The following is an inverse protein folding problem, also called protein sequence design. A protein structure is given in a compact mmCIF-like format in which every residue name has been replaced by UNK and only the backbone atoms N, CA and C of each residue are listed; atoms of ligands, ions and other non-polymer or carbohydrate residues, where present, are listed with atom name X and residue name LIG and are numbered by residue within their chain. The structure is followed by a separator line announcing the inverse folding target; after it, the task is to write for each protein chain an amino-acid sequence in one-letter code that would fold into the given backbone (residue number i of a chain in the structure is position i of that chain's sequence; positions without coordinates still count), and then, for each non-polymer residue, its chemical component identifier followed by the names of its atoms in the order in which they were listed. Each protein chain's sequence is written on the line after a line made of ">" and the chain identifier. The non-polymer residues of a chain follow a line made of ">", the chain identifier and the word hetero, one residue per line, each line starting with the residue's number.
data_IF_270010447947
#
_entry.id   IF_270010447947
#
_cell.length_a   1.000
_cell.length_b   1.000
_cell.length_c   1.000
_cell.angle_alpha   90.00
_cell.angle_beta   90.00
_cell.angle_gamma   90.00
#
_symmetry.space_group_name_H-M   'P 1'
#
loop_
_entity.id
_entity.type
_entity.pdbx_description
1 polymer ?
#
# COMPACT_ATOMS: atom_id res chain seq x y z
N UNK A 1 -26.45 12.97 8.96
CA UNK A 1 -25.34 12.47 8.45
C UNK A 1 -25.21 10.96 7.80
N UNK A 2 -24.72 10.52 7.25
CA UNK A 2 -24.82 8.97 6.78
C UNK A 2 -23.47 8.33 7.90
N UNK A 3 -23.92 6.95 8.33
CA UNK A 3 -22.55 6.33 9.20
C UNK A 3 -21.76 5.57 7.94
N UNK A 4 -20.97 5.81 7.86
CA UNK A 4 -19.43 4.68 7.15
C UNK A 4 -19.49 3.60 8.54
N UNK A 5 -19.48 2.19 8.33
CA UNK A 5 -18.88 0.73 8.93
C UNK A 5 -17.58 0.87 7.84
N UNK A 6 -16.55 0.72 8.75
CA UNK A 6 -15.42 0.47 8.33
C UNK A 6 -14.73 -1.19 8.92
N UNK A 7 -15.29 -2.09 8.13
CA UNK A 7 -14.53 -3.28 8.56
C UNK A 7 -12.89 -3.37 8.84
N UNK A 8 -12.72 -4.20 10.16
CA UNK A 8 -11.17 -3.48 10.48
C UNK A 8 -10.41 -2.57 10.97
N UNK A 9 -9.62 -2.20 12.23
CA UNK A 9 -9.15 -1.48 13.00
C UNK A 9 -7.70 -0.72 12.69
N UNK A 10 -7.20 -1.24 11.41
CA UNK A 10 -6.00 -0.59 11.28
C UNK A 10 -6.10 1.12 10.92
N UNK A 11 -4.60 1.37 10.69
CA UNK A 11 -4.22 2.63 9.80
C UNK A 11 -5.02 3.08 8.87
N UNK A 12 -5.67 2.49 7.84
CA UNK A 12 -6.69 3.40 6.82
C UNK A 12 -7.90 3.30 7.71
N UNK A 13 -8.47 2.57 8.49
CA UNK A 13 -10.09 2.81 9.20
C UNK A 13 -9.60 4.46 9.69
N UNK A 14 -7.95 4.80 10.37
CA UNK A 14 -8.14 5.45 11.38
C UNK A 14 -7.64 7.00 10.53
N UNK A 15 -7.10 6.68 9.32
CA UNK A 15 -7.31 7.65 8.57
C UNK A 15 -8.10 8.60 7.60
N UNK A 16 -9.33 7.37 7.08
CA UNK A 16 -10.68 7.30 6.93
C UNK A 16 -11.66 8.17 8.19
N UNK A 17 -11.43 7.92 9.03
CA UNK A 17 -11.71 8.61 10.62
C UNK A 17 -11.56 9.84 10.13
N UNK A 18 -9.97 10.32 10.07
CA UNK A 18 -9.82 11.32 10.39
C UNK A 18 -10.28 12.28 8.67
N UNK A 19 -10.36 12.00 7.91
CA UNK A 19 -11.04 12.34 6.90
C UNK A 19 -12.17 12.45 7.26
N UNK A 20 -13.76 11.79 7.32
CA UNK A 20 -14.80 11.66 7.91
C UNK A 20 -15.23 13.24 8.76
N UNK A 21 -14.16 13.27 9.65
CA UNK A 21 -14.45 13.94 10.67
C UNK A 21 -14.73 16.08 9.99
N UNK A 22 -14.44 16.74 9.38
CA UNK A 22 -14.40 17.52 8.49
C UNK A 22 -15.54 17.32 7.68
N UNK A 23 -15.94 16.39 7.04
CA UNK A 23 -17.41 15.99 6.46
C UNK A 23 -18.33 16.11 7.35
N UNK A 24 -18.47 16.21 8.41
CA UNK A 24 -19.50 15.65 9.28
C UNK A 24 -20.26 14.41 9.45
N UNK A 25 -19.24 13.44 8.81
CA UNK A 25 -19.79 11.71 8.79
C UNK A 25 -19.17 10.99 10.32
N UNK A 26 -19.76 10.41 10.81
CA UNK A 26 -19.71 9.53 11.45
C UNK A 26 -18.68 8.19 10.83
N UNK A 27 -17.80 7.83 11.52
CA UNK A 27 -16.93 6.54 10.86
C UNK A 27 -17.40 5.47 12.30
N UNK A 28 -18.50 4.06 12.01
CA UNK A 28 -18.13 3.50 12.84
C UNK A 28 -16.90 2.05 12.68
N UNK A 29 -16.46 1.44 13.36
CA UNK A 29 -14.96 0.66 13.03
C UNK A 29 -15.73 -0.59 13.62
N UNK A 30 -15.43 -2.00 13.38
CA UNK A 30 -15.20 -2.80 13.48
C UNK A 30 -13.84 -3.77 13.67
N UNK A 31 -13.38 -3.71 14.85
CA UNK A 31 -12.37 -3.88 15.42
C UNK A 31 -12.10 -5.04 16.23
N UNK A 32 -10.67 -5.95 15.77
CA UNK A 32 -10.38 -7.31 16.69
C UNK A 32 -10.04 -6.74 17.62
N UNK A 33 -9.54 -5.52 18.54
CA UNK A 33 -9.22 -5.16 19.37
C UNK A 33 -9.67 -4.11 19.89
N UNK A 34 -9.44 -3.57 21.16
CA UNK A 34 -9.91 -1.90 21.61
C UNK A 34 -8.27 -1.01 21.39
N UNK A 35 -6.89 -1.68 21.20
CA UNK A 35 -6.13 -0.96 21.25
C UNK A 35 -5.61 -0.95 19.47
N UNK A 36 -6.39 -1.57 18.58
CA UNK A 36 -6.07 -1.22 17.29
C UNK A 36 -6.43 -0.02 16.64
N UNK A 37 -5.56 0.77 16.40
CA UNK A 37 -4.90 1.79 15.37
C UNK A 37 -6.39 2.84 15.40
N UNK A 38 -7.28 2.49 14.53
CA UNK A 38 -8.44 2.88 14.64
C UNK A 38 -9.56 3.32 15.80
N UNK A 39 -9.06 1.95 16.41
CA UNK A 39 -9.97 1.99 17.92
C UNK A 39 -9.58 3.25 19.40
N UNK A 40 -8.60 3.45 18.60
CA UNK A 40 -7.89 4.48 19.89
C UNK A 40 -8.43 5.71 19.62
N UNK A 41 -8.49 5.95 18.65
CA UNK A 41 -9.20 7.51 17.93
C UNK A 41 -10.96 7.62 17.67
N UNK A 42 -11.25 6.44 17.33
CA UNK A 42 -12.64 6.35 16.71
C UNK A 42 -13.63 6.49 18.10
N UNK A 43 -14.60 7.05 18.37
CA UNK A 43 -15.90 7.16 19.60
C UNK A 43 -16.62 6.11 18.95
N UNK A 44 -17.12 5.24 18.01
CA UNK A 44 -18.10 4.72 17.61
C UNK A 44 -16.84 2.62 16.97
N UNK A 45 -16.28 2.27 18.18
CA UNK A 45 -16.15 0.70 18.18
C UNK A 45 -16.94 -0.46 18.60
N UNK A 46 -17.18 -0.98 17.58
CA UNK A 46 -17.78 -2.46 17.84
C UNK A 46 -16.40 -3.83 17.59
N UNK A 47 -15.96 -4.17 18.31
CA UNK A 47 -15.18 -5.55 19.00
C UNK A 47 -15.94 -6.73 18.28
N UNK A 48 -15.01 -7.67 17.23
CA UNK A 48 -15.49 -8.48 16.58
C UNK A 48 -14.17 -8.47 15.58
N UNK A 49 -14.94 -9.98 14.67
CA UNK A 49 -13.97 -10.56 13.59
C UNK A 49 -14.74 -10.74 12.23
N UNK A 50 -13.82 -9.87 12.09
CA UNK A 50 -14.26 -9.97 10.19
C UNK A 50 -14.79 -11.36 9.53
N UNK A 51 -14.27 -12.42 9.83
CA UNK A 51 -14.98 -13.47 9.67
C UNK A 51 -16.17 -14.19 10.57
N UNK A 52 -16.51 -13.26 11.07
CA UNK A 52 -18.06 -13.50 12.27
C UNK A 52 -18.69 -12.97 11.84
N UNK A 53 -19.85 -13.80 10.82
CA UNK A 53 -21.24 -13.43 9.57
C UNK A 53 -22.20 -12.83 10.76
N UNK A 54 -22.49 -12.80 12.19
CA UNK A 54 -23.24 -12.47 13.33
C UNK A 54 -22.84 -11.08 13.56
N UNK A 55 -21.16 -10.90 13.87
CA UNK A 55 -20.81 -9.80 14.04
C UNK A 55 -20.94 -8.84 13.33
N UNK A 56 -20.57 -9.20 12.20
CA UNK A 56 -20.85 -8.46 10.85
C UNK A 56 -22.56 -7.99 10.72
N UNK A 57 -23.41 -9.00 10.32
CA UNK A 57 -24.58 -8.52 10.52
C UNK A 57 -24.99 -7.07 11.31
N UNK A 58 -24.91 -7.49 13.16
CA UNK A 58 -24.94 -6.81 14.05
C UNK A 58 -24.44 -5.44 13.75
N UNK A 59 -23.21 -5.32 12.92
CA UNK A 59 -22.16 -4.26 12.64
C UNK A 59 -22.92 -3.63 11.44
N UNK A 60 -23.48 -4.65 10.02
CA UNK A 60 -24.25 -3.52 9.27
C UNK A 60 -25.21 -2.75 9.68
N UNK A 61 -26.47 -3.38 10.02
CA UNK A 61 -27.30 -2.76 10.82
C UNK A 61 -27.74 -1.34 11.44
N UNK A 62 -26.46 -0.91 11.98
CA UNK A 62 -25.95 0.34 12.15
C UNK A 62 -25.21 1.60 11.29
N UNK A 63 -24.94 0.91 10.26
CA UNK A 63 -24.38 1.76 9.18
C UNK A 63 -25.46 1.82 8.00
N UNK A 64 -25.15 2.95 7.29
CA UNK A 64 -25.28 3.17 5.81
C UNK A 64 -24.99 2.83 4.68
N UNK A 65 -23.50 2.28 5.00
CA UNK A 65 -22.75 1.67 3.89
C UNK A 65 -21.70 1.16 4.68
N UNK A 66 -21.20 0.02 4.09
CA UNK A 66 -19.98 -0.54 4.76
C UNK A 66 -19.03 -1.12 3.84
N UNK A 67 -17.69 -0.58 4.35
CA UNK A 67 -16.26 -0.34 3.94
C UNK A 67 -14.85 -1.22 4.26
N UNK A 68 -13.57 -1.50 3.74
CA UNK A 68 -12.91 -2.29 4.47
C UNK A 68 -11.65 -1.60 4.49
N UNK A 69 -10.95 -1.61 5.44
CA UNK A 69 -9.86 -1.18 5.85
C UNK A 69 -8.75 -2.34 5.24
N UNK A 70 -9.16 -4.06 4.86
CA UNK A 70 -8.50 -4.92 4.66
C UNK A 70 -8.90 -5.54 3.36
N UNK A 71 -8.38 -6.47 2.68
CA UNK A 71 -8.84 -7.06 1.86
C UNK A 71 -9.55 -8.78 2.27
N UNK A 72 -9.44 -9.10 3.71
CA UNK A 72 -9.52 -10.70 4.48
C UNK A 72 -11.00 -10.80 4.62
N UNK A 73 -12.55 -10.24 4.35
CA UNK A 73 -13.28 -10.50 4.56
C UNK A 73 -13.62 -10.99 3.73
N UNK A 74 -14.41 -12.81 3.93
CA UNK A 74 -15.36 -13.88 2.92
C UNK A 74 -16.08 -13.25 2.27
N UNK A 75 -15.96 -13.63 0.84
CA UNK A 75 -16.60 -13.33 0.18
C UNK A 75 -18.22 -13.71 0.21
N UNK A 76 -18.08 -14.99 0.94
CA UNK A 76 -19.61 -15.04 1.18
C UNK A 76 -20.70 -14.46 2.31
N UNK A 77 -19.50 -13.71 3.01
CA UNK A 77 -20.13 -12.84 4.19
C UNK A 77 -20.80 -11.77 3.63
N UNK A 78 -19.83 -10.68 2.78
CA UNK A 78 -20.17 -9.81 1.63
C UNK A 78 -21.97 -10.21 1.49
N UNK A 79 -21.72 -10.90 0.39
CA UNK A 79 -22.90 -11.78 -0.36
C UNK A 79 -24.02 -11.41 0.07
N UNK A 80 -23.98 -12.27 1.49
CA UNK A 80 -24.81 -12.33 2.81
C UNK A 80 -25.56 -10.87 2.98
N UNK A 81 -24.50 -10.25 3.80
CA UNK A 81 -25.22 -8.58 3.96
C UNK A 81 -25.75 -7.75 2.18
N UNK A 82 -25.44 -8.06 1.52
CA UNK A 82 -26.09 -7.49 0.33
C UNK A 82 -26.80 -7.63 -0.54
N UNK A 83 -27.13 -9.32 0.12
CA UNK A 83 -28.71 -9.90 -0.14
C UNK A 83 -29.68 -9.58 1.04
N UNK A 84 -29.28 -8.87 2.30
CA UNK A 84 -29.81 -8.69 3.59
C UNK A 84 -29.78 -6.89 3.25
N UNK A 85 -29.72 -7.04 1.87
CA UNK A 85 -30.15 -5.05 2.07
C UNK A 85 -29.45 -4.01 2.38
N UNK A 86 -27.77 -4.29 2.94
CA UNK A 86 -26.61 -3.71 3.63
C UNK A 86 -26.29 -3.18 2.02
N UNK A 87 -25.73 -2.12 1.87
CA UNK A 87 -25.36 -1.71 0.89
C UNK A 87 -22.92 -2.04 1.27
N UNK A 88 -22.46 -2.18 0.49
CA UNK A 88 -21.80 -2.56 1.10
C UNK A 88 -20.25 -2.55 -0.15
N UNK A 89 -19.37 -2.07 0.16
CA UNK A 89 -18.15 -1.43 -0.96
C UNK A 89 -16.66 -1.68 -0.14
N UNK A 90 -16.00 -1.92 -1.76
CA UNK A 90 -16.58 -2.83 -2.76
C UNK A 90 -17.15 -4.04 -2.44
N UNK A 91 -17.93 -4.92 -3.59
CA UNK A 91 -18.70 -5.62 -3.72
C UNK A 91 -17.42 -7.32 -3.18
N UNK A 92 -18.33 -7.90 -3.28
CA UNK A 92 -17.66 -9.50 -3.16
C UNK A 92 -17.14 -9.78 -4.73
N UNK A 93 -18.02 -9.72 -6.11
CA UNK A 93 -17.29 -9.77 -7.11
C UNK A 93 -16.07 -8.96 -7.30
N UNK A 94 -15.84 -7.58 -6.91
CA UNK A 94 -14.35 -6.88 -7.27
C UNK A 94 -13.46 -7.25 -5.99
N UNK A 95 -14.00 -7.50 -4.82
CA UNK A 95 -12.82 -7.74 -3.83
C UNK A 95 -12.04 -8.84 -4.25
N UNK A 96 -12.86 -10.14 -4.74
CA UNK A 96 -11.95 -11.51 -5.20
C UNK A 96 -10.98 -11.87 -6.03
N UNK A 97 -10.70 -10.46 -6.58
CA UNK A 97 -9.24 -10.10 -7.23
C UNK A 97 -8.64 -9.39 -6.96
N UNK A 98 -8.64 -8.58 -5.46
CA UNK A 98 -7.99 -8.47 -4.69
C UNK A 98 -7.48 -9.30 -3.87
N UNK A 99 -8.20 -10.52 -3.45
CA UNK A 99 -7.87 -11.46 -2.47
C UNK A 99 -6.95 -12.77 -3.11
N UNK A 100 -6.99 -12.65 -4.50
CA UNK A 100 -6.72 -13.63 -5.08
C UNK A 100 -5.77 -13.22 -6.31
N UNK A 101 -4.81 -13.82 -6.48
CA UNK A 101 -3.57 -13.56 -7.24
C UNK A 101 -3.69 -14.21 -8.72
N UNK A 102 -4.37 -15.65 -8.34
CA UNK A 102 -4.74 -16.38 -9.92
C UNK A 102 -5.74 -15.69 -10.64
N UNK A 103 -7.48 -15.58 -9.60
CA UNK A 103 -8.46 -14.96 -9.92
C UNK A 103 -8.20 -14.02 -10.91
N UNK A 104 -7.28 -12.55 -10.19
CA UNK A 104 -6.67 -11.29 -10.54
C UNK A 104 -6.28 -11.62 -11.75
N UNK A 105 -5.09 -12.08 -12.19
CA UNK A 105 -4.20 -12.47 -13.57
C UNK A 105 -5.22 -13.13 -14.59
N UNK A 106 -5.75 -14.50 -14.21
CA UNK A 106 -6.87 -15.22 -15.18
C UNK A 106 -7.58 -13.59 -16.07
N UNK A 107 -8.15 -12.43 -14.55
CA UNK A 107 -9.64 -11.82 -15.35
C UNK A 107 -8.95 -10.63 -15.98
N UNK A 108 -8.07 -10.78 -15.43
CA UNK A 108 -7.12 -9.39 -16.43
C UNK A 108 -6.46 -9.78 -17.42
N UNK A 109 -6.05 -11.16 -17.97
CA UNK A 109 -5.94 -11.50 -19.41
C UNK A 109 -6.58 -11.43 -20.39
N UNK A 110 -8.05 -12.26 -19.66
CA UNK A 110 -9.43 -12.09 -20.27
C UNK A 110 -9.63 -10.54 -20.94
N UNK A 111 -9.97 -9.65 -19.77
CA UNK A 111 -9.81 -8.67 -20.32
C UNK A 111 -9.09 -7.77 -21.21
N UNK A 112 -7.83 -8.74 -21.77
CA UNK A 112 -6.93 -7.86 -22.32
C UNK A 112 -6.03 -7.01 -21.75
N UNK A 113 -5.90 -6.52 -20.59
CA UNK A 113 -5.15 -5.54 -20.05
C UNK A 113 -3.91 -5.86 -19.80
N UNK A 114 -2.77 -5.45 -20.19
CA UNK A 114 -1.22 -6.57 -20.01
C UNK A 114 -1.12 -6.56 -18.90
N UNK A 115 -0.24 -7.75 -18.60
CA UNK A 115 0.54 -8.80 -17.32
C UNK A 115 1.46 -9.14 -17.32
N UNK A 116 1.91 -9.73 -16.42
CA UNK A 116 3.39 -10.25 -16.99
C UNK A 116 2.61 -11.70 -17.43
N UNK A 117 3.28 -12.46 -18.34
CA UNK A 117 3.20 -13.71 -18.76
C UNK A 117 3.05 -15.24 -17.04
N UNK A 118 2.04 -15.54 -16.58
CA UNK A 118 1.65 -15.96 -15.69
C UNK A 118 1.38 -17.48 -15.98
N UNK A 119 1.45 -18.87 -15.36
CA UNK A 119 0.79 -19.53 -14.84
C UNK A 119 0.07 -19.97 -13.60
N UNK A 120 -0.90 -20.96 -13.50
CA UNK A 120 -1.29 -21.47 -12.28
C UNK A 120 -1.57 -22.54 -11.82
N UNK A 121 -0.43 -23.03 -10.71
CA UNK A 121 -0.12 -24.29 -10.38
C UNK A 121 -0.80 -24.84 -9.08
N UNK A 122 -1.15 -25.90 -9.06
CA UNK A 122 -1.72 -26.17 -7.30
C UNK A 122 -0.23 -26.98 -7.13
N UNK A 123 -0.17 -25.73 -5.11
CA UNK A 123 1.20 -26.28 -4.62
C UNK A 123 0.71 -28.01 -4.10
N UNK A 124 -0.17 -28.65 -4.51
CA UNK A 124 0.13 -30.08 -4.14
C UNK A 124 0.46 -31.00 -4.94
N UNK A 125 0.95 -30.07 -6.05
CA UNK A 125 1.02 -31.11 -7.53
C UNK A 125 1.98 -31.68 -7.46
N UNK A 126 2.31 -32.93 -7.49
CA UNK A 126 3.94 -33.82 -8.01
C UNK A 126 4.42 -33.39 -8.77
N UNK A 127 4.08 -32.75 -9.85
CA UNK A 127 4.64 -33.14 -10.50
C UNK A 127 4.91 -30.75 -10.57
N UNK A 128 4.53 -30.28 -9.60
CA UNK A 128 4.77 -28.69 -9.37
C UNK A 128 6.29 -28.44 -9.49
N UNK A 129 7.78 -29.00 -9.85
CA UNK A 129 8.37 -28.41 -9.84
C UNK A 129 9.02 -28.73 -11.23
N UNK A 130 8.34 -30.29 -12.02
CA UNK A 130 8.73 -29.79 -13.65
C UNK A 130 7.85 -28.89 -13.91
N UNK A 131 6.48 -28.25 -13.68
CA UNK A 131 5.95 -27.16 -14.25
C UNK A 131 6.55 -25.73 -14.12
N UNK A 132 6.93 -25.65 -12.83
CA UNK A 132 7.85 -24.26 -12.52
C UNK A 132 8.93 -24.17 -13.76
N UNK A 133 9.78 -25.29 -14.06
CA UNK A 133 10.61 -25.82 -14.46
C UNK A 133 10.46 -25.65 -16.09
N UNK A 134 9.32 -25.82 -16.57
CA UNK A 134 8.55 -25.79 -17.97
C UNK A 134 8.18 -24.49 -17.79
N UNK A 135 7.48 -24.07 -17.19
CA UNK A 135 7.21 -22.10 -17.06
C UNK A 135 8.89 -21.21 -17.24
N UNK A 136 9.63 -21.28 -16.70
CA UNK A 136 10.86 -21.13 -16.75
C UNK A 136 11.76 -21.36 -17.88
N UNK A 137 11.91 -22.48 -18.42
CA UNK A 137 12.32 -22.74 -19.92
C UNK A 137 11.92 -21.78 -21.13
N UNK A 138 10.31 -21.60 -20.88
CA UNK A 138 9.82 -21.34 -21.98
C UNK A 138 9.72 -19.50 -21.49
N UNK A 139 9.74 -19.04 -20.64
CA UNK A 139 9.46 -17.42 -20.43
C UNK A 139 10.68 -16.71 -19.94
N UNK A 140 11.96 -17.82 -19.94
CA UNK A 140 13.08 -17.88 -19.49
C UNK A 140 13.75 -17.28 -17.43
N UNK A 141 14.92 -17.61 -17.08
CA UNK A 141 15.04 -17.29 -15.81
C UNK A 141 15.68 -16.29 -15.48
N UNK A 142 15.55 -15.39 -14.50
CA UNK A 142 14.68 -16.22 -13.77
C UNK A 142 13.40 -15.89 -13.50
N UNK A 143 12.22 -17.08 -12.85
CA UNK A 143 10.97 -16.61 -12.34
C UNK A 143 10.17 -16.14 -11.31
N UNK A 144 9.41 -16.15 -10.96
CA UNK A 144 8.66 -15.70 -9.99
C UNK A 144 7.84 -15.95 -9.63
N UNK A 145 7.46 -16.84 -8.48
CA UNK A 145 6.02 -17.75 -8.24
C UNK A 145 5.81 -16.97 -6.48
N UNK A 146 4.37 -16.70 -6.33
CA UNK A 146 3.80 -16.14 -5.38
C UNK A 146 2.45 -17.30 -4.86
N UNK A 147 2.12 -16.89 -3.68
CA UNK A 147 0.84 -17.55 -3.32
C UNK A 147 -0.22 -16.92 -4.11
N UNK A 148 -1.14 -17.67 -4.23
CA UNK A 148 -2.26 -17.14 -4.86
C UNK A 148 -3.47 -15.84 -3.72
N UNK A 149 -3.01 -16.49 -2.61
CA UNK A 149 -3.76 -16.09 -1.56
C UNK A 149 -2.64 -15.33 -0.29
N UNK A 150 -3.06 -14.68 0.53
CA UNK A 150 -2.40 -14.57 1.90
C UNK A 150 -0.91 -13.67 1.98
N UNK A 151 -0.42 -13.38 0.45
CA UNK A 151 0.92 -12.87 0.46
C UNK A 151 0.73 -11.02 0.18
N UNK A 152 1.83 -10.77 1.29
CA UNK A 152 1.72 -9.20 1.33
C UNK A 152 3.06 -8.74 1.41
N UNK A 153 3.59 -7.55 1.40
CA UNK A 153 5.20 -6.81 1.61
C UNK A 153 6.02 -8.11 1.34
N UNK A 154 6.14 -8.39 0.48
CA UNK A 154 7.30 -9.45 -0.46
C UNK A 154 6.84 -10.81 0.28
N UNK A 155 5.99 -11.29 1.12
CA UNK A 155 5.98 -12.55 1.51
C UNK A 155 5.35 -13.50 0.78
N UNK A 156 5.35 -14.56 0.99
CA UNK A 156 5.23 -15.81 -0.06
C UNK A 156 5.07 -15.16 -1.66
N UNK A 157 6.27 -14.74 -1.82
CA UNK A 157 6.71 -14.75 -3.36
C UNK A 157 8.25 -15.06 -3.11
N UNK A 158 8.86 -15.90 -4.29
CA UNK A 158 9.96 -16.27 -4.82
C UNK A 158 10.39 -16.16 -6.01
N UNK A 159 12.29 -15.91 -5.90
CA UNK A 159 12.38 -15.47 -7.03
C UNK A 159 13.57 -16.65 -7.33
N UNK A 160 13.16 -17.43 -8.59
CA UNK A 160 14.03 -18.72 -8.48
C UNK A 160 14.76 -18.44 -9.73
N UNK A 161 15.88 -18.69 -9.38
CA UNK A 161 16.91 -17.89 -10.41
C UNK A 161 17.71 -19.01 -11.70
N UNK A 162 17.07 -20.26 -11.76
CA UNK A 162 17.54 -21.50 -12.52
C UNK A 162 16.64 -22.60 -12.28
N UNK A 163 16.97 -23.48 -13.36
CA UNK A 163 16.28 -24.40 -13.33
C UNK A 163 16.96 -25.62 -11.95
N UNK A 164 17.77 -25.53 -11.88
CA UNK A 164 19.05 -26.16 -10.75
C UNK A 164 18.22 -25.73 -9.10
N UNK A 165 17.86 -24.64 -8.50
CA UNK A 165 16.96 -24.55 -7.75
C UNK A 165 16.03 -25.21 -7.37
N UNK A 166 15.63 -26.18 -8.33
CA UNK A 166 13.70 -27.37 -7.89
C UNK A 166 14.81 -28.26 -8.01
N UNK A 167 16.21 -28.69 -8.46
CA UNK A 167 16.49 -30.14 -8.11
C UNK A 167 16.70 -30.13 -6.56
N UNK A 168 16.38 -31.89 -5.90
CA UNK A 168 16.96 -31.96 -5.09
C UNK A 168 17.84 -31.79 -4.07
N UNK A 169 17.96 -30.95 -3.19
CA UNK A 169 19.64 -30.91 -2.73
C UNK A 169 20.26 -32.05 -2.79
N UNK A 170 21.58 -31.98 -2.93
CA UNK A 170 22.27 -33.40 -2.35
C UNK A 170 22.73 -33.10 -1.38
N UNK A 171 22.40 -34.71 -0.83
CA UNK A 171 22.60 -35.27 0.45
C UNK A 171 23.11 -34.21 1.59
N UNK A 172 22.45 -34.09 2.15
CA UNK A 172 23.35 -32.55 3.51
C UNK A 172 23.54 -31.58 3.37
N UNK A 173 23.33 -31.14 2.04
CA UNK A 173 23.56 -29.75 1.79
C UNK A 173 22.21 -28.61 2.34
N UNK A 174 22.64 -27.52 3.31
CA UNK A 174 21.44 -26.65 3.73
C UNK A 174 21.34 -25.57 2.84
N UNK A 175 22.34 -25.29 2.18
CA UNK A 175 22.87 -23.93 1.13
C UNK A 175 23.13 -24.77 0.28
N UNK A 176 22.55 -24.24 -1.40
CA UNK A 176 22.68 -23.98 -2.36
C UNK A 176 21.38 -24.58 -3.33
N UNK A 177 22.01 -24.69 -4.83
CA UNK A 177 21.19 -25.70 -5.64
C UNK A 177 20.26 -26.87 -5.14
N UNK A 178 19.16 -26.96 -4.97
CA UNK A 178 18.10 -27.83 -4.56
C UNK A 178 17.69 -27.80 -2.88
N UNK A 179 18.01 -26.50 -2.19
CA UNK A 179 17.93 -26.37 -1.11
C UNK A 179 16.29 -26.59 -0.99
N UNK A 180 15.46 -26.46 0.29
CA UNK A 180 13.72 -26.34 0.37
C UNK A 180 13.79 -25.05 -0.06
N UNK A 181 12.96 -24.60 -1.23
CA UNK A 181 12.34 -23.11 -1.45
C UNK A 181 11.27 -22.74 -0.55
N UNK A 182 11.34 -23.47 0.41
CA UNK A 182 9.98 -23.29 1.47
C UNK A 182 8.35 -22.87 0.71
N UNK A 183 8.50 -23.53 -0.47
CA UNK A 183 7.14 -22.98 -1.08
C UNK A 183 5.84 -24.07 -0.66
N UNK A 184 5.06 -23.33 -0.14
CA UNK A 184 4.00 -24.01 0.05
C UNK A 184 3.53 -25.15 -0.36
N UNK A 185 2.83 -26.52 0.21
CA UNK A 185 2.43 -27.70 0.16
C UNK A 185 1.26 -27.48 -0.17
N UNK A 186 0.19 -26.57 -0.14
CA UNK A 186 -1.12 -26.83 -0.42
C UNK A 186 -1.74 -25.31 -1.24
N UNK A 187 -2.73 -24.91 -1.68
CA UNK A 187 -3.01 -24.38 -2.62
C UNK A 187 -2.54 -23.90 -3.97
N UNK A 188 -3.06 -22.35 -4.04
CA UNK A 188 -2.87 -22.52 -5.42
C UNK A 188 -1.35 -21.41 -5.55
N UNK A 189 -0.40 -21.77 -6.49
CA UNK A 189 0.79 -21.08 -6.79
C UNK A 189 0.24 -19.84 -8.21
N UNK A 190 0.93 -18.85 -8.15
CA UNK A 190 1.16 -17.87 -9.37
C UNK A 190 2.57 -17.81 -10.13
N UNK A 191 2.64 -18.77 -11.03
CA UNK A 191 3.90 -18.67 -11.67
C UNK A 191 4.41 -17.10 -12.60
N UNK A 192 4.92 -16.34 -12.50
CA UNK A 192 5.33 -15.18 -13.51
C UNK A 192 6.71 -15.36 -13.75
N UNK A 193 6.50 -14.50 -15.32
CA UNK A 193 7.87 -14.32 -15.88
C UNK A 193 8.85 -13.08 -14.93
N UNK A 194 9.67 -13.27 -14.99
CA UNK A 194 10.37 -11.55 -14.44
C UNK A 194 10.16 -10.75 -15.08
N UNK A 195 9.53 -9.65 -14.60
CA UNK A 195 9.69 -8.41 -15.43
C UNK A 195 11.32 -7.54 -15.67
N UNK A 196 11.82 -7.43 -16.12
CA UNK A 196 12.44 -6.38 -16.04
C UNK A 196 12.31 -4.61 -16.69
N UNK A 197 12.04 -4.40 -15.19
CA UNK A 197 11.40 -3.04 -14.91
C UNK A 197 12.05 -2.03 -14.67
N UNK A 198 11.84 -0.72 -15.38
CA UNK A 198 12.72 0.64 -15.24
C UNK A 198 12.43 0.65 -13.74
N UNK A 199 11.11 1.13 -13.05
CA UNK A 199 10.86 0.90 -11.70
C UNK A 199 9.16 0.91 -11.90
N UNK A 200 8.75 0.48 -10.57
CA UNK A 200 7.36 0.51 -10.12
C UNK A 200 6.65 2.02 -10.20
N UNK A 201 5.45 1.99 -10.68
CA UNK A 201 4.02 2.69 -10.57
C UNK A 201 3.39 2.41 -9.96
N UNK A 202 2.30 3.49 -9.90
CA UNK A 202 0.75 3.30 -8.99
C UNK A 202 -0.31 4.32 -9.28
N UNK A 203 -1.01 3.87 -10.27
CA UNK A 203 -2.26 4.82 -10.79
C UNK A 203 -3.60 4.34 -9.68
N UNK A 204 -3.77 5.54 -8.83
CA UNK A 204 -4.49 5.22 -8.00
C UNK A 204 -6.38 6.27 -8.44
N UNK A 205 -7.31 5.28 -8.61
CA UNK A 205 -8.35 5.80 -8.97
C UNK A 205 -9.68 5.65 -7.61
N UNK A 206 -10.69 6.25 -8.00
CA UNK A 206 -11.82 6.21 -6.78
C UNK A 206 -12.72 6.25 -8.20
N UNK A 207 -13.91 5.35 -7.61
CA UNK A 207 -15.14 5.38 -8.50
C UNK A 207 -16.25 4.93 -7.61
N UNK A 208 -17.92 6.11 -7.61
CA UNK A 208 -18.54 5.39 -7.10
C UNK A 208 -19.89 4.60 -7.68
N UNK A 209 -20.50 3.85 -7.09
CA UNK A 209 -21.32 3.19 -7.56
C UNK A 209 -22.26 3.28 -9.11
N UNK A 210 -22.79 4.76 -9.68
CA UNK A 210 -23.12 4.87 -10.58
C UNK A 210 -22.10 5.51 -11.45
N UNK A 211 -20.80 4.97 -11.63
CA UNK A 211 -19.74 5.51 -12.65
C UNK A 211 -19.51 6.95 -12.44
N UNK A 212 -19.59 7.78 -11.30
CA UNK A 212 -18.79 9.05 -11.46
C UNK A 212 -16.73 8.38 -11.05
N UNK A 213 -15.97 8.98 -11.57
CA UNK A 213 -14.70 8.41 -11.37
C UNK A 213 -13.75 9.21 -11.77
N UNK A 214 -12.87 9.06 -10.62
CA UNK A 214 -11.66 10.03 -10.78
C UNK A 214 -10.40 9.49 -10.51
N UNK A 215 -9.29 10.28 -11.23
CA UNK A 215 -7.60 9.57 -10.93
C UNK A 215 -6.91 10.67 -10.36
N UNK A 216 -5.97 9.98 -9.34
CA UNK A 216 -5.07 10.85 -9.04
C UNK A 216 -3.89 10.95 -10.35
N UNK A 217 -2.78 12.12 -10.33
CA UNK A 217 -1.41 11.81 -11.12
C UNK A 217 -0.60 10.78 -10.49
N UNK A 218 -0.22 9.48 -11.69
CA UNK A 218 0.43 8.42 -11.11
C UNK A 218 1.89 8.66 -10.79
N UNK A 219 1.67 7.62 -9.77
CA UNK A 219 3.02 8.34 -8.83
C UNK A 219 4.11 7.10 -8.81
N UNK A 220 5.02 7.35 -8.95
CA UNK A 220 6.47 6.24 -8.58
C UNK A 220 6.33 5.64 -7.29
N UNK A 221 6.74 4.55 -7.27
CA UNK A 221 7.14 3.65 -5.72
C UNK A 221 8.12 3.17 -5.61
N UNK A 222 8.74 3.34 -4.67
CA UNK A 222 10.10 2.86 -4.59
C UNK A 222 10.22 1.59 -3.19
N UNK A 223 10.82 0.80 -3.67
CA UNK A 223 10.24 -0.47 -2.96
C UNK A 223 12.13 -0.70 -2.10
N UNK A 224 11.94 -1.29 -0.90
CA UNK A 224 13.42 -1.77 -0.16
C UNK A 224 12.82 -3.24 0.22
N UNK A 225 13.59 -4.30 -0.17
CA UNK A 225 13.15 -5.85 0.43
C UNK A 225 11.86 -5.91 0.46
N UNK A 226 11.15 -5.54 -1.03
CA UNK A 226 10.21 -5.88 -1.09
C UNK A 226 8.80 -5.09 0.10
N UNK A 227 9.47 -4.20 0.49
CA UNK A 227 8.62 -2.83 1.38
C UNK A 227 8.45 -1.76 0.54
N UNK A 228 7.50 -1.17 0.07
CA UNK A 228 7.34 0.02 0.18
C UNK A 228 8.44 1.32 1.02
N UNK A 229 8.90 2.25 0.43
CA UNK A 229 9.66 3.14 1.68
C UNK A 229 9.48 4.81 1.22
N UNK A 230 9.41 4.75 -0.54
CA UNK A 230 9.08 6.47 -0.81
C UNK A 230 7.90 6.03 -2.17
N UNK A 231 7.24 7.00 -1.88
CA UNK A 231 6.20 7.30 -3.16
C UNK A 231 6.39 8.87 -3.38
N UNK A 232 6.78 8.84 -4.97
CA UNK A 232 6.80 10.19 -5.58
C UNK A 232 5.45 10.76 -6.44
N UNK A 233 4.80 11.55 -6.23
CA UNK A 233 3.84 12.01 -7.16
C UNK A 233 4.50 13.59 -7.65
N UNK A 234 3.74 14.34 -8.82
CA UNK A 234 3.88 13.09 -9.69
C UNK A 234 5.24 11.85 -10.20
N UNK A 235 4.72 10.91 -10.89
CA UNK A 235 5.96 9.78 -11.02
C UNK A 235 6.91 10.87 -12.15
N UNK A 236 8.55 11.16 -11.74
CA UNK A 236 9.39 12.00 -11.85
C UNK A 236 10.00 11.29 -13.85
N UNK A 237 9.64 12.28 -14.74
CA UNK A 237 9.80 12.20 -15.94
C UNK A 237 8.70 11.21 -16.93
N UNK A 238 8.12 10.99 -16.40
CA UNK A 238 7.03 9.78 -16.80
C UNK A 238 5.85 11.22 -17.95
N UNK A 239 6.01 10.65 -18.86
CA UNK A 239 5.25 10.74 -20.19
C UNK A 239 4.46 11.24 -20.45
N UNK A 240 3.45 12.20 -20.70
CA UNK A 240 1.62 12.82 -20.32
C UNK A 240 0.78 11.47 -21.24
N UNK A 241 1.20 11.20 -22.23
CA UNK A 241 0.99 9.85 -23.42
C UNK A 241 0.86 8.41 -22.14
N UNK A 242 1.84 8.18 -21.37
CA UNK A 242 2.10 7.09 -20.79
C UNK A 242 1.50 7.27 -19.52
N UNK A 243 1.33 8.63 -18.43
CA UNK A 243 0.65 8.80 -17.67
C UNK A 243 -0.74 8.83 -17.61
N UNK A 244 -1.60 9.00 -18.75
CA UNK A 244 -2.38 9.00 -19.43
C UNK A 244 -3.10 7.98 -19.59
N UNK A 245 -2.01 6.86 -20.02
CA UNK A 245 -1.94 5.28 -20.63
C UNK A 245 -2.85 4.68 -19.07
N UNK A 246 -1.73 4.96 -17.99
CA UNK A 246 -2.11 4.41 -16.53
C UNK A 246 -3.11 4.71 -15.82
N UNK A 247 -3.52 6.06 -16.33
CA UNK A 247 -4.39 6.53 -15.73
C UNK A 247 -5.70 5.69 -16.30
N UNK A 248 -5.73 5.68 -17.87
CA UNK A 248 -7.35 5.35 -18.27
C UNK A 248 -6.88 3.57 -17.98
N UNK A 249 -5.89 2.70 -17.78
CA UNK A 249 -5.62 1.28 -17.87
C UNK A 249 -6.66 0.66 -16.10
N UNK A 250 -5.83 2.33 -15.32
CA UNK A 250 -6.56 2.06 -14.27
C UNK A 250 -8.56 2.29 -14.13
N UNK A 251 -8.48 3.33 -14.76
CA UNK A 251 -10.00 3.48 -14.48
C UNK A 251 -10.97 2.58 -15.26
N UNK A 252 -10.38 1.95 -16.42
CA UNK A 252 -11.22 0.85 -17.13
C UNK A 252 -11.20 -0.35 -16.22
N UNK A 253 -10.28 -0.93 -15.13
CA UNK A 253 -9.92 -1.73 -14.66
C UNK A 253 -11.54 -1.69 -13.32
N UNK A 254 -11.66 -0.26 -12.57
CA UNK A 254 -12.47 0.05 -11.88
C UNK A 254 -13.65 -0.23 -12.54
N UNK A 255 -13.91 0.15 -13.69
CA UNK A 255 -15.17 -0.14 -14.11
C UNK A 255 -15.76 -1.73 -14.51
N UNK A 256 -14.69 -2.16 -15.23
CA UNK A 256 -14.93 -3.56 -15.78
C UNK A 256 -14.89 -4.97 -14.54
N UNK A 257 -14.16 -4.38 -13.54
CA UNK A 257 -14.64 -4.96 -12.24
C UNK A 257 -15.71 -4.56 -11.24
N UNK A 258 -15.95 -3.86 -11.60
CA UNK A 258 -17.30 -3.43 -10.82
C UNK A 258 -16.78 -2.65 -9.16
N UNK A 259 -15.59 -1.91 -9.07
CA UNK A 259 -15.41 -1.60 -7.90
C UNK A 259 -15.49 -0.25 -7.68
N UNK A 260 -16.17 -0.16 -6.49
CA UNK A 260 -16.54 1.20 -5.80
C UNK A 260 -15.32 1.60 -4.70
N UNK A 261 -15.56 2.64 -4.83
CA UNK A 261 -14.40 2.88 -3.68
C UNK A 261 -13.13 3.58 -4.12
N UNK A 262 -11.97 3.59 -3.63
CA UNK A 262 -10.63 3.52 -3.90
C UNK A 262 -10.29 2.33 -4.40
N UNK A 263 -9.06 2.44 -5.72
CA UNK A 263 -8.59 1.44 -6.04
C UNK A 263 -7.14 1.58 -6.51
N UNK A 264 -5.78 1.04 -6.19
CA UNK A 264 -4.96 1.43 -6.34
C UNK A 264 -4.40 0.42 -7.72
N UNK A 265 -4.20 0.24 -8.63
CA UNK A 265 -3.29 -0.35 -9.52
C UNK A 265 -1.91 -0.58 -8.84
N UNK A 266 -1.18 -1.35 -9.32
CA UNK A 266 0.58 -1.19 -9.34
C UNK A 266 0.85 -1.57 -10.37
N UNK A 267 2.18 -0.96 -11.39
CA UNK A 267 2.02 -1.20 -12.35
C UNK A 267 4.15 -1.19 -12.79
N UNK A 268 4.31 -1.60 -13.19
CA UNK A 268 5.77 -2.09 -13.81
C UNK A 268 6.09 -1.33 -15.00
N UNK A 269 6.57 -0.48 -15.17
CA UNK A 269 7.22 0.13 -16.47
C UNK A 269 8.46 -0.17 -16.93
N UNK A 270 7.91 -0.67 -18.11
CA UNK A 270 8.84 -1.69 -19.05
C UNK A 270 9.05 -0.77 -20.33
N UNK A 271 10.02 -1.06 -21.14
CA UNK A 271 10.33 -0.88 -22.92
C UNK A 271 8.90 -1.78 -23.29
N UNK A 272 7.99 -0.86 -24.22
CA UNK A 272 7.25 -0.43 -25.07
C UNK A 272 7.61 -2.02 -25.60
N UNK A 273 6.33 -2.59 -25.69
CA UNK A 273 6.47 -3.87 -26.68
C UNK A 273 4.91 -4.65 -26.66
N UNK A 274 4.73 -5.80 -27.94
CA UNK A 274 3.80 -6.56 -28.22
C UNK A 274 3.34 -6.65 -27.16
N UNK A 275 3.64 -7.33 -25.85
CA UNK A 275 2.69 -7.94 -24.44
C UNK A 275 2.61 -6.28 -23.59
N UNK A 276 3.17 -5.15 -23.28
CA UNK A 276 3.02 -4.00 -23.13
C UNK A 276 2.85 -2.91 -24.21
N UNK A 277 2.06 -2.34 -25.23
CA UNK A 277 2.21 -1.47 -26.03
C UNK A 277 2.67 0.02 -25.57
N UNK A 278 1.93 0.37 -24.46
CA UNK A 278 2.30 1.41 -23.58
C UNK A 278 3.62 1.37 -22.58
N UNK A 279 4.52 0.36 -22.67
CA UNK A 279 5.28 0.45 -22.07
C UNK A 279 4.73 0.03 -20.17
N UNK A 280 3.35 -0.55 -20.24
CA UNK A 280 2.97 -1.03 -18.54
C UNK A 280 2.60 -2.28 -18.73
N UNK A 281 2.94 -2.71 -17.07
CA UNK A 281 2.19 -3.93 -17.19
C UNK A 281 1.57 -4.06 -15.75
N UNK A 282 0.65 -4.84 -15.35
CA UNK A 282 -0.35 -4.51 -14.07
C UNK A 282 0.15 -5.61 -13.13
N UNK A 283 0.95 -5.33 -11.80
CA UNK A 283 1.34 -6.34 -10.80
C UNK A 283 0.22 -7.15 -10.02
N UNK A 284 -0.59 -5.72 -9.40
CA UNK A 284 -1.16 -5.61 -7.97
C UNK A 284 -2.28 -5.04 -8.44
N UNK A 285 -3.59 -5.34 -7.47
CA UNK A 285 -4.71 -4.38 -7.27
C UNK A 285 -4.89 -4.60 -5.72
N UNK A 286 -5.34 -3.30 -5.20
CA UNK A 286 -5.90 -2.74 -4.39
C UNK A 286 -7.44 -2.62 -4.04
N UNK A 287 -8.20 -2.44 -3.72
CA UNK A 287 -9.39 -2.63 -3.60
C UNK A 287 -9.67 -1.61 -2.47
N UNK A 288 -9.32 -0.46 -2.05
CA UNK A 288 -9.50 0.05 -0.85
C UNK A 288 -8.18 1.28 -0.74
N UNK A 289 -8.01 2.62 0.08
CA UNK A 289 -7.12 3.58 -0.10
C UNK A 289 -5.78 2.65 0.61
N UNK A 290 -4.64 2.91 -0.31
CA UNK A 290 -3.84 2.10 -0.60
C UNK A 290 -2.58 3.04 -0.32
N UNK A 291 -1.43 2.49 -0.15
CA UNK A 291 0.01 3.24 0.41
C UNK A 291 0.15 3.79 -0.37
N UNK A 292 0.30 3.80 -1.94
CA UNK A 292 0.79 4.59 -2.95
C UNK A 292 -0.07 6.09 -3.09
N UNK A 293 -1.14 5.75 -2.35
CA UNK A 293 -2.33 7.19 -2.38
C UNK A 293 -1.87 8.07 -1.16
N UNK A 294 -0.97 7.87 0.11
CA UNK A 294 -0.58 8.32 1.28
C UNK A 294 -0.25 10.17 1.04
N UNK A 295 0.45 10.56 0.49
CA UNK A 295 0.84 11.52 -0.36
C UNK A 295 -0.56 12.70 -0.70
N UNK A 296 -1.18 11.95 -1.08
CA UNK A 296 -2.42 12.78 -1.46
C UNK A 296 -3.27 13.61 -0.36
N UNK A 297 -2.98 13.08 1.19
CA UNK A 297 -3.21 13.90 2.38
C UNK A 297 -3.11 15.29 2.54
N UNK A 298 -2.11 15.29 1.68
CA UNK A 298 -1.35 16.57 1.97
C UNK A 298 -0.99 17.14 0.63
N UNK A 299 -0.90 16.39 -0.50
CA UNK A 299 -0.42 17.02 -1.50
C UNK A 299 -1.62 17.10 -2.96
N UNK A 300 -2.60 16.60 -2.50
CA UNK A 300 -3.68 16.76 -3.11
C UNK A 300 -4.75 17.47 -2.84
N UNK A 301 -6.06 18.57 -3.60
CA UNK A 301 -7.36 19.21 -2.93
C UNK A 301 -7.78 18.26 -2.65
N UNK A 302 -8.08 17.02 -3.00
CA UNK A 302 -8.72 15.59 -2.39
C UNK A 302 -8.05 14.54 -2.07
N UNK A 303 -7.80 14.11 -0.68
CA UNK A 303 -7.22 13.11 -0.53
C UNK A 303 -7.78 12.06 -0.75
N UNK A 304 -7.24 10.43 -0.51
CA UNK A 304 -7.30 9.58 -0.76
C UNK A 304 -8.49 9.11 0.09
N UNK A 305 -8.37 9.20 1.14
CA UNK A 305 -9.34 8.61 2.07
C UNK A 305 -10.81 9.44 2.26
N UNK A 306 -10.63 11.06 2.16
CA UNK A 306 -11.77 12.08 1.59
C UNK A 306 -12.74 11.06 0.55
N UNK A 307 -11.70 11.09 -0.45
CA UNK A 307 -12.65 10.46 -1.92
C UNK A 307 -13.23 9.28 -1.92
N UNK A 308 -12.77 7.94 -0.74
CA UNK A 308 -12.85 6.99 -1.09
C UNK A 308 -14.45 7.21 0.23
N UNK A 309 -14.47 7.71 1.10
CA UNK A 309 -16.16 8.04 1.73
C UNK A 309 -16.90 8.79 0.75
N UNK A 310 -16.54 9.95 -0.07
CA UNK A 310 -17.28 10.36 -1.18
C UNK A 310 -17.89 9.21 -2.46
N UNK A 311 -16.46 8.55 -2.52
CA UNK A 311 -17.15 7.30 -3.38
C UNK A 311 -18.50 6.15 -3.16
N UNK A 312 -18.06 5.55 -1.56
CA UNK A 312 -18.57 4.60 -1.14
C UNK A 312 -20.58 5.00 -0.75
N UNK A 313 -20.30 6.52 -0.43
CA UNK A 313 -21.63 7.14 -0.25
C UNK A 313 -22.38 7.93 -1.58
N UNK A 314 -21.71 8.29 -2.67
CA UNK A 314 -21.95 8.11 -4.14
C UNK A 314 -22.34 10.56 -3.61
N UNK A 315 -21.09 10.17 -3.44
CA UNK A 315 -21.43 11.98 -3.34
C UNK A 315 -20.33 12.04 -4.23
N UNK A 316 -20.68 13.86 -5.10
CA UNK A 316 -19.83 14.13 -5.87
C UNK A 316 -18.27 14.08 -5.82
N UNK A 317 -17.77 13.30 -6.58
CA UNK A 317 -16.27 13.08 -6.06
C UNK A 317 -15.15 14.56 -6.39
N UNK A 318 -14.01 14.77 -5.05
CA UNK A 318 -13.46 16.35 -5.45
C UNK A 318 -12.31 15.74 -6.50
N UNK A 319 -11.74 16.72 -6.80
CA UNK A 319 -10.83 17.24 -7.67
C UNK A 319 -9.63 16.55 -6.74
N UNK A 320 -8.49 16.25 -7.82
CA UNK A 320 -7.58 15.35 -7.54
C UNK A 320 -6.29 15.50 -7.88
N UNK A 321 -6.22 17.22 -8.06
CA UNK A 321 -4.99 18.17 -8.73
C UNK A 321 -4.05 17.85 -7.49
N UNK A 322 -2.84 18.53 -7.94
CA UNK A 322 -1.49 18.49 -6.81
C UNK A 322 -1.45 20.10 -5.93
N UNK A 323 -1.43 20.06 -5.10
CA UNK A 323 -1.03 21.11 -4.42
C UNK A 323 0.20 21.32 -4.65
N UNK A 324 1.07 21.04 -5.05
CA UNK A 324 2.87 21.54 -5.38
C UNK A 324 3.23 20.43 -6.21
N UNK A 325 3.99 21.60 -6.99
CA UNK A 325 4.90 20.05 -8.18
C UNK A 325 4.99 18.87 -7.47
N UNK A 326 5.43 18.99 -6.67
CA UNK A 326 6.13 17.41 -5.89
C UNK A 326 5.46 17.50 -4.61
N UNK A 327 5.31 15.76 -4.51
CA UNK A 327 4.82 15.68 -3.20
C UNK A 327 5.74 14.52 -2.71
N UNK A 328 6.75 14.15 -1.98
CA UNK A 328 7.08 12.63 -1.93
C UNK A 328 6.96 12.18 -0.16
N UNK A 329 6.06 11.07 0.02
CA UNK A 329 6.05 10.77 1.14
C UNK A 329 6.83 9.59 1.05
N UNK A 330 7.63 9.50 2.60
CA UNK A 330 8.36 8.39 3.07
C UNK A 330 7.56 7.94 3.97
N UNK A 331 7.81 6.49 4.03
CA UNK A 331 7.13 5.47 4.76
C UNK A 331 8.36 5.24 6.22
N UNK A 332 7.53 5.42 7.43
CA UNK A 332 8.22 5.43 8.60
C UNK A 332 8.14 3.59 9.41
N UNK A 333 9.08 2.84 8.86
CA UNK A 333 9.03 1.46 9.16
C UNK A 333 9.37 1.14 10.69
N UNK A 334 9.22 0.19 11.36
CA UNK A 334 9.65 0.20 12.57
C UNK A 334 11.16 -0.54 12.40
N UNK A 335 12.33 0.20 12.94
CA UNK A 335 13.46 0.20 12.79
C UNK A 335 14.46 -1.24 13.62
N UNK A 336 15.53 -1.29 13.98
CA UNK A 336 16.14 -2.28 14.83
C UNK A 336 14.98 -2.24 16.11
N UNK A 337 15.43 -3.50 16.76
CA UNK A 337 15.15 -3.38 18.41
C UNK A 337 15.84 -2.90 19.24
N UNK A 338 17.15 -3.21 18.98
CA UNK A 338 18.55 -2.66 19.88
C UNK A 338 19.57 -1.76 19.06
N UNK A 339 18.91 -0.96 18.14
CA UNK A 339 19.31 0.08 17.28
C UNK A 339 19.81 1.07 17.77
N UNK A 340 20.83 2.05 17.57
CA UNK A 340 21.02 2.89 18.39
C UNK A 340 20.14 4.57 18.99
N UNK A 341 19.17 4.31 18.35
CA UNK A 341 17.93 5.48 18.47
C UNK A 341 16.88 4.56 19.26
N UNK A 342 16.99 3.48 19.57
CA UNK A 342 15.92 2.54 20.55
C UNK A 342 15.46 2.90 21.93
N UNK A 343 16.21 3.66 22.72
CA UNK A 343 16.00 4.77 23.43
C UNK A 343 15.17 5.93 23.64
N UNK A 344 15.37 6.36 22.21
CA UNK A 344 14.56 7.87 21.61
C UNK A 344 13.10 7.21 21.99
N UNK A 345 12.14 7.78 22.38
CA UNK A 345 10.75 7.67 22.57
C UNK A 345 9.85 8.37 21.05
N UNK A 346 9.03 8.04 20.45
CA UNK A 346 8.29 8.30 19.66
C UNK A 346 7.68 10.20 19.68
N UNK A 347 7.33 10.11 20.40
CA UNK A 347 7.33 12.15 21.30
C UNK A 347 8.24 12.86 20.89
N UNK A 348 9.57 12.32 21.31
CA UNK A 348 10.94 13.21 21.43
C UNK A 348 11.69 13.32 19.76
N UNK A 349 11.30 12.17 18.97
CA UNK A 349 11.71 11.79 17.65
C UNK A 349 10.90 13.02 16.91
N UNK A 350 9.44 13.04 17.16
CA UNK A 350 8.53 14.05 16.52
C UNK A 350 9.45 15.21 16.85
N UNK A 351 9.55 15.79 18.13
CA UNK A 351 10.08 17.31 18.68
C UNK A 351 10.86 17.55 18.05
N UNK A 352 11.93 16.22 17.73
CA UNK A 352 13.30 16.58 16.95
C UNK A 352 13.26 17.32 15.47
N UNK A 353 12.03 16.49 14.55
CA UNK A 353 11.78 16.45 13.19
C UNK A 353 11.04 17.53 12.76
N UNK A 354 10.29 18.04 14.10
CA UNK A 354 9.67 19.32 13.97
C UNK A 354 10.62 21.08 14.05
N UNK A 355 11.59 20.74 15.14
CA UNK A 355 12.28 21.62 15.19
C UNK A 355 13.71 21.40 13.98
N UNK A 356 14.01 20.40 13.44
CA UNK A 356 14.47 20.72 12.26
C UNK A 356 14.34 21.16 10.63
N UNK A 357 12.85 20.22 10.50
CA UNK A 357 12.14 20.37 9.76
C UNK A 357 10.83 20.79 9.57
N UNK A 358 10.44 22.09 9.98
CA UNK A 358 9.13 22.70 10.12
C UNK A 358 7.99 22.11 9.35
N UNK A 359 7.86 22.18 7.98
CA UNK A 359 7.67 22.08 6.43
C UNK A 359 7.17 20.24 6.52
N UNK A 360 7.33 19.39 7.53
CA UNK A 360 7.13 17.57 7.28
C UNK A 360 6.00 17.75 7.91
N UNK A 361 5.24 16.69 7.17
CA UNK A 361 4.03 16.62 7.49
C UNK A 361 3.86 14.88 7.64
N UNK A 362 3.71 14.93 9.21
CA UNK A 362 3.93 13.53 9.76
C UNK A 362 2.41 13.17 10.01
N UNK A 363 2.54 11.92 9.62
CA UNK A 363 0.86 10.98 9.90
C UNK A 363 1.49 9.49 10.93
N UNK A 364 1.36 9.43 11.79
CA UNK A 364 1.62 8.19 12.45
C UNK A 364 0.20 7.20 13.14
N UNK A 365 0.51 6.37 12.96
CA UNK A 365 -0.26 5.32 13.41
C UNK A 365 -1.12 4.83 14.46
N UNK A 366 -0.25 5.16 15.52
CA UNK A 366 -0.70 4.73 16.90
C UNK A 366 -0.62 2.91 17.22
N UNK A 367 0.41 2.60 16.36
CA UNK A 367 0.69 1.02 16.39
C UNK A 367 1.67 0.93 17.18
N UNK A 368 1.76 -0.32 17.88
CA UNK A 368 3.12 -0.50 18.48
C UNK A 368 3.88 -0.88 18.22
N UNK A 369 5.58 -0.46 18.11
CA UNK A 369 6.50 -0.55 17.73
C UNK A 369 6.38 -2.42 17.28
N UNK A 370 7.47 -2.76 16.07
CA UNK A 370 7.96 -4.03 15.52
C UNK A 370 8.45 -3.63 14.34
N UNK A 371 9.99 -4.42 14.55
CA UNK A 371 11.09 -4.29 13.00
C UNK A 371 10.09 -4.86 12.09
N UNK A 372 10.08 -3.81 11.27
CA UNK A 372 9.50 -3.45 9.58
C UNK A 372 8.02 -3.40 9.73
N UNK A 373 7.71 -2.71 10.80
CA UNK A 373 6.18 -2.92 10.83
C UNK A 373 6.23 -0.87 10.45
N UNK A 374 4.74 -0.74 9.08
CA UNK A 374 4.65 0.40 9.11
C UNK A 374 3.39 1.10 10.52
N UNK A 375 4.90 2.15 10.46
CA UNK A 375 4.01 3.22 11.88
C UNK A 375 4.05 4.17 11.69
N UNK A 376 3.82 4.59 10.59
CA UNK A 376 3.29 6.10 10.22
C UNK A 376 3.67 6.37 8.63
N UNK A 377 3.67 7.39 8.23
CA UNK A 377 4.93 8.09 7.16
C UNK A 377 4.79 9.62 7.25
N UNK A 378 5.37 9.82 6.40
CA UNK A 378 5.84 11.12 6.57
C UNK A 378 5.42 12.14 4.68
N UNK A 379 4.68 13.55 4.98
CA UNK A 379 5.17 14.11 3.76
C UNK A 379 5.39 15.21 3.44
N UNK A 380 6.19 15.79 2.36
CA UNK A 380 7.10 16.48 1.76
C UNK A 380 7.01 17.61 0.51
N UNK A 381 6.07 18.32 0.85
CA UNK A 381 5.66 19.20 -0.58
C UNK A 381 6.89 20.47 -1.37
N UNK A 382 6.95 20.43 -2.31
CA UNK A 382 7.76 21.92 -2.70
C UNK A 382 8.03 21.58 -4.06
N UNK A 383 9.41 22.29 -4.91
CA UNK A 383 9.37 21.84 -6.51
C UNK A 383 10.55 21.52 -6.61
N UNK A 384 11.11 21.25 -5.50
CA UNK A 384 12.60 20.72 -5.97
C UNK A 384 12.89 19.30 -5.27
N UNK A 385 12.25 18.37 -6.55
CA UNK A 385 12.52 16.73 -6.00
C UNK A 385 13.65 16.45 -5.35
N UNK A 386 15.07 16.57 -5.42
CA UNK A 386 16.06 16.20 -4.72
C UNK A 386 15.96 16.79 -3.22
N UNK A 387 15.62 17.88 -3.30
CA UNK A 387 15.52 18.18 -1.60
C UNK A 387 14.49 17.63 -1.16
N UNK A 388 13.25 17.57 -1.59
CA UNK A 388 12.31 17.05 -0.88
C UNK A 388 12.48 15.35 -0.89
N UNK A 389 13.07 14.18 -1.42
CA UNK A 389 13.35 13.10 -1.33
C UNK A 389 14.69 13.17 -0.66
N UNK A 390 15.47 14.00 -0.13
CA UNK A 390 16.86 14.14 0.79
C UNK A 390 16.20 14.15 2.24
N UNK A 391 15.03 15.04 2.33
CA UNK A 391 14.73 15.96 3.77
C UNK A 391 13.29 14.18 3.92
N UNK A 392 12.79 14.21 3.16
CA UNK A 392 11.51 12.92 3.69
C UNK A 392 12.63 11.51 3.69
N UNK A 393 13.41 11.16 3.06
CA UNK A 393 14.77 10.13 3.98
C UNK A 393 15.04 10.31 5.00
N UNK A 394 15.79 11.31 5.46
CA UNK A 394 16.01 11.80 6.63
C UNK A 394 14.97 11.80 7.91
N UNK A 395 13.80 12.05 7.18
CA UNK A 395 12.52 12.33 8.15
C UNK A 395 12.18 11.16 8.51
N UNK A 396 12.13 9.94 7.24
CA UNK A 396 11.58 8.93 7.85
C UNK A 396 12.36 8.04 8.73
N UNK A 397 14.03 7.81 8.45
CA UNK A 397 14.84 7.14 8.61
C UNK A 397 14.90 7.69 10.26
N UNK A 398 14.69 8.76 10.37
CA UNK A 398 14.97 9.77 12.06
C UNK A 398 13.47 9.56 12.74
N UNK A 399 12.31 9.03 12.27
CA UNK A 399 11.83 8.44 12.87
C UNK A 399 11.23 6.78 12.94
N UNK A 400 12.13 6.00 12.40
CA UNK A 400 12.11 4.97 12.34
C UNK A 400 13.15 4.30 13.11
N UNK A 401 14.28 4.84 13.20
CA UNK A 401 15.85 4.39 13.71
C UNK A 401 15.80 5.34 15.20
N UNK A 402 15.65 6.69 15.04
CA UNK A 402 16.31 7.29 16.23
C UNK A 402 17.53 8.05 15.51
N UNK A 403 17.77 7.80 14.35
CA UNK A 403 19.70 8.13 14.06
C UNK A 403 19.32 9.40 12.83
N UNK A 404 19.60 10.05 12.82
CA UNK A 404 20.18 11.29 11.66
C UNK A 404 20.94 10.50 10.30
N UNK A 405 20.57 10.43 9.37
CA UNK A 405 21.54 9.77 8.25
C UNK A 405 22.53 10.38 8.10
N UNK A 406 22.33 11.97 7.95
CA UNK A 406 23.46 12.92 8.03
C UNK A 406 24.48 13.48 8.45
N UNK A 407 24.23 12.55 9.81
CA UNK A 407 25.32 12.81 11.17
C UNK A 407 24.85 14.19 11.87
N UNK A 408 23.86 14.64 11.79
CA UNK A 408 22.98 16.13 12.44
C UNK A 408 22.71 15.48 13.60
N UNK A 409 23.17 16.35 14.83
CA UNK A 409 22.96 16.01 16.23
C UNK A 409 22.38 17.52 16.73
N UNK A 410 21.11 16.96 17.22
CA UNK A 410 20.39 18.37 17.96
C UNK A 410 20.97 19.05 19.45
N UNK A 411 22.11 18.26 19.55
CA UNK A 411 22.80 19.03 21.01
C UNK A 411 24.45 18.58 20.96
N UNK A 412 24.40 18.91 19.59
CA UNK A 412 25.96 19.12 19.22
C UNK A 412 26.17 20.32 19.73
N UNK A 413 27.52 20.91 20.21
CA UNK A 413 27.28 22.52 20.96
C UNK A 413 27.64 23.15 19.92
N UNK A 414 26.70 24.18 20.18
CA UNK A 414 26.74 25.34 18.80
C UNK A 414 28.15 25.96 18.70
N UNK A 415 29.02 25.45 17.58
CA UNK A 415 30.12 26.41 17.49
C UNK A 415 29.85 27.99 17.49
N UNK A 416 28.90 28.57 18.03
CA UNK A 416 28.70 29.92 18.10
C UNK A 416 29.59 30.28 18.74
N UNK A 417 30.50 31.19 18.85
CA UNK A 417 31.36 31.78 20.19
C UNK A 417 30.85 32.50 20.68
N UNK A 418 30.87 32.31 22.24
CA UNK A 418 30.44 32.54 23.25
C UNK A 418 30.46 34.34 23.38
N UNK A 419 28.90 34.90 23.21
CA UNK A 419 29.14 36.80 22.83
C UNK A 419 29.91 36.83 24.28
N UNK A 420 30.93 37.64 23.81
CA UNK A 420 31.83 38.41 25.04
C UNK A 420 30.84 39.02 25.81
N UNK A 421 30.51 39.24 27.14
CA UNK A 421 30.10 40.16 27.66
C UNK A 421 31.00 40.98 27.89
N UNK A 422 30.33 42.36 27.59
CA UNK A 422 31.33 43.56 27.03
C UNK A 422 30.91 44.28 28.73
N UNK A 423 31.93 43.84 29.41
CA UNK A 423 31.54 44.09 31.07
C UNK A 423 31.63 45.93 31.17
N UNK A 424 30.51 46.19 31.27
CA UNK A 424 29.79 47.75 31.02
C UNK A 424 30.48 48.54 32.59
N UNK A 425 32.11 48.83 32.64
CA UNK A 425 32.96 49.42 33.07
C UNK A 425 32.18 50.54 34.11
N UNK A 426 31.59 51.29 34.89
CA UNK A 426 31.42 52.66 35.48
C UNK A 426 32.47 52.62 36.36
#
# INVERSE_FOLDING_TARGET
>A
MPRVGMVGGGQLARMTHQAAIPLGQTLRVLSVAADDSAALVTPDVMLGHHTDLDALRAFARQCDVVTFDHEHVPGEHIRTLVAEGHAVHPGADALQYAQDKALMRTRLAELGVPVPAFAVVDAADPARSERIRAFGDEHGWPCVVKTARGGYDGRGVWVIRSAAELDPAPDGAQDGPGADLGLPGDGRLVLEAFVPMHRELAAVVARSPFGQAAAWPVVQTVQSDGICVEVIAPAPGLDDDRSGAASRLALRIAGELGVVGVLAVELFEVEPGPDAPDGLLVNELAMRPHNSGHWSVDGSVTGQFEQHLRAVLDYPLGRTDLLAPFTVMGNVLGGPADGPGAGIGMDERVHHLAARFPQVKVHLYGKAFRPGRKLGHVNVLGSDLGELRRVAGLAATWLSEGVWADGWDAHAADPRPARQEEAVAR
#
